data_IF_271020235192
#
_entry.id   IF_271020235192
#
_cell.length_a   1.000
_cell.length_b   1.000
_cell.length_c   1.000
_cell.angle_alpha   90.00
_cell.angle_beta   90.00
_cell.angle_gamma   90.00
#
_symmetry.space_group_name_H-M   'P 1'
#
loop_
_entity.id
_entity.type
_entity.pdbx_description
1 polymer ?
#
# COMPACT_ATOMS: atom_id res chain seq x y z
N UNK A 1 -2.10 -3.57 1.52
CA UNK A 1 -1.79 -2.23 0.23
C UNK A 1 -1.30 -1.02 1.30
N UNK A 2 -0.10 -0.53 1.12
CA UNK A 2 0.34 0.84 1.42
C UNK A 2 1.03 1.23 0.82
N UNK A 3 1.05 3.03 0.94
CA UNK A 3 2.35 3.69 0.23
C UNK A 3 3.43 3.41 0.17
N UNK A 4 4.28 3.03 1.18
CA UNK A 4 5.34 2.71 0.76
C UNK A 4 5.33 1.13 2.45
N UNK A 5 6.06 0.88 2.89
CA UNK A 5 6.86 -0.38 3.65
C UNK A 5 6.67 -0.19 4.92
N UNK A 6 6.27 -0.34 6.04
CA UNK A 6 6.09 0.18 7.07
C UNK A 6 7.30 0.64 7.97
N UNK A 7 8.53 -0.17 7.50
CA UNK A 7 9.33 0.04 8.46
C UNK A 7 10.36 1.88 7.44
N UNK A 8 9.94 1.58 6.49
CA UNK A 8 10.74 2.84 5.18
C UNK A 8 9.93 3.97 5.93
N UNK A 9 8.84 4.37 6.34
CA UNK A 9 8.38 4.99 6.47
C UNK A 9 8.42 5.46 7.93
N UNK A 10 8.80 4.68 8.89
CA UNK A 10 9.14 4.92 10.17
C UNK A 10 10.29 5.19 10.54
N UNK A 11 11.44 5.04 9.62
CA UNK A 11 12.62 5.48 9.45
C UNK A 11 12.70 7.03 8.55
N UNK A 12 11.86 7.05 7.77
CA UNK A 12 12.17 8.79 7.10
C UNK A 12 11.38 9.37 8.47
N UNK A 13 10.28 9.12 8.80
CA UNK A 13 9.61 10.18 10.12
C UNK A 13 10.53 10.16 11.65
N UNK A 14 11.16 9.32 11.56
CA UNK A 14 12.15 9.14 12.55
C UNK A 14 13.29 10.18 12.19
N UNK A 15 13.96 10.12 10.86
CA UNK A 15 14.99 11.26 10.52
C UNK A 15 14.53 12.45 10.50
N UNK A 16 13.10 12.99 10.18
CA UNK A 16 12.81 14.01 9.60
C UNK A 16 12.53 14.74 11.51
N UNK A 17 12.49 13.31 12.34
CA UNK A 17 11.98 14.17 13.98
C UNK A 17 13.74 14.68 14.37
N UNK A 18 14.46 13.79 14.02
CA UNK A 18 15.82 14.20 14.42
C UNK A 18 15.95 15.15 13.83
N UNK A 19 16.02 15.74 12.88
CA UNK A 19 16.32 16.93 12.29
C UNK A 19 15.75 17.81 12.60
N UNK A 20 14.65 17.89 13.19
CA UNK A 20 13.52 18.81 13.87
C UNK A 20 14.45 19.22 15.26
N UNK A 21 15.33 18.37 15.99
CA UNK A 21 16.02 18.39 17.55
C UNK A 21 17.06 19.22 17.49
N UNK A 22 17.35 19.68 16.30
CA UNK A 22 18.70 20.31 16.29
C UNK A 22 19.43 19.72 17.34
N UNK A 23 20.17 18.47 17.29
CA UNK A 23 21.17 17.95 18.38
C UNK A 23 20.93 17.35 19.49
N UNK A 24 19.40 17.61 19.68
CA UNK A 24 19.07 16.63 20.95
C UNK A 24 19.24 15.03 20.36
N UNK A 25 20.11 14.22 20.97
CA UNK A 25 20.20 12.65 20.51
C UNK A 25 18.89 11.97 21.00
N UNK A 26 18.52 11.24 20.52
CA UNK A 26 17.25 10.18 21.01
C UNK A 26 17.75 8.80 21.45
N UNK A 27 17.96 8.26 22.41
CA UNK A 27 18.52 6.86 22.90
C UNK A 27 17.72 5.57 21.84
N UNK A 28 18.34 4.88 21.85
CA UNK A 28 17.85 4.04 20.99
C UNK A 28 16.06 3.34 21.79
N UNK A 29 16.38 3.28 22.80
CA UNK A 29 14.99 2.97 23.08
C UNK A 29 13.85 3.98 22.56
N UNK A 30 14.27 5.53 22.86
CA UNK A 30 13.47 6.23 22.35
C UNK A 30 12.93 6.45 20.76
N UNK A 31 14.06 5.54 19.69
CA UNK A 31 13.69 5.77 18.70
C UNK A 31 12.84 4.34 18.11
N UNK A 32 12.84 3.61 18.79
CA UNK A 32 12.21 2.16 18.94
C UNK A 32 10.75 2.43 19.36
N UNK A 33 10.52 3.34 20.24
CA UNK A 33 9.44 3.94 20.89
C UNK A 33 8.63 4.54 19.89
N UNK A 34 9.34 5.50 19.36
CA UNK A 34 8.83 6.33 18.26
C UNK A 34 8.46 5.67 16.90
N UNK A 35 9.34 4.51 16.33
CA UNK A 35 9.23 3.41 15.59
C UNK A 35 8.13 2.85 15.47
N UNK A 36 7.58 2.44 16.64
CA UNK A 36 6.87 0.91 16.37
C UNK A 36 5.52 1.18 16.30
N UNK A 37 4.54 1.84 17.10
CA UNK A 37 3.43 2.59 16.22
C UNK A 37 3.41 3.03 15.18
N UNK A 38 4.08 3.32 14.32
CA UNK A 38 4.04 3.42 12.88
C UNK A 38 4.24 2.38 12.24
N UNK A 39 5.18 1.33 12.47
CA UNK A 39 5.14 -0.01 11.91
C UNK A 39 4.04 -0.60 12.13
N UNK A 40 3.51 -0.77 13.68
CA UNK A 40 1.90 -1.53 14.08
C UNK A 40 0.99 -1.48 13.22
N UNK A 41 0.80 0.36 12.92
CA UNK A 41 -0.25 1.05 11.86
C UNK A 41 -0.28 0.41 10.58
N UNK A 42 1.38 0.48 10.41
CA UNK A 42 1.20 0.19 8.49
C UNK A 42 0.74 -1.04 8.28
N UNK A 43 1.16 -2.18 9.04
CA UNK A 43 0.83 -3.39 9.13
C UNK A 43 -0.42 -3.63 9.41
N UNK A 44 -1.23 -3.27 9.88
CA UNK A 44 -2.87 -3.68 10.16
C UNK A 44 -3.03 -2.56 9.43
N UNK A 45 -2.85 -1.56 8.43
CA UNK A 45 -4.09 -1.24 7.51
C UNK A 45 -3.05 -1.30 5.75
N UNK A 46 -2.15 -2.30 6.10
CA UNK A 46 -1.38 -2.81 5.15
C UNK A 46 -2.36 -4.44 4.83
N UNK A 47 -2.75 -4.34 5.66
CA UNK A 47 -3.56 -5.57 5.59
C UNK A 47 -4.50 -6.15 4.39
N UNK A 48 -4.73 -7.45 3.61
CA UNK A 48 -6.05 -7.34 2.43
C UNK A 48 -7.07 -7.14 2.96
N UNK A 49 -7.35 -8.00 4.36
CA UNK A 49 -8.31 -7.87 5.31
C UNK A 49 -8.90 -6.21 5.76
N UNK A 50 -8.04 -5.13 5.80
CA UNK A 50 -7.98 -3.92 5.90
C UNK A 50 -8.62 -3.40 5.04
N UNK A 51 -7.79 -3.80 3.46
CA UNK A 51 -8.59 -2.65 2.02
C UNK A 51 -9.68 -3.58 1.81
N UNK A 52 -9.57 -4.25 1.72
CA UNK A 52 -11.10 -5.40 1.33
C UNK A 52 -12.24 -5.07 2.25
N UNK A 53 -12.07 -4.54 3.45
CA UNK A 53 -13.15 -4.35 3.97
C UNK A 53 -13.50 -2.24 3.57
N UNK A 54 -13.00 -1.69 2.95
CA UNK A 54 -13.35 -0.35 2.65
C UNK A 54 -13.23 -0.52 0.84
N UNK A 55 -13.05 -1.49 0.12
CA UNK A 55 -13.77 -2.12 -1.27
C UNK A 55 -12.44 -1.14 -1.93
N UNK A 56 -11.08 -1.67 -1.76
CA UNK A 56 -10.01 -0.78 -2.28
C UNK A 56 -9.66 -1.68 -3.57
N UNK A 57 -10.36 -3.07 -3.12
CA UNK A 57 -10.11 -4.43 -3.84
C UNK A 57 -11.92 -4.68 -3.82
N UNK A 58 -11.83 -5.66 -5.14
CA UNK A 58 -13.08 -6.04 -5.19
C UNK A 58 -13.14 -7.73 -4.34
N UNK A 59 -12.43 -8.24 -3.58
CA UNK A 59 -12.42 -9.33 -2.73
C UNK A 59 -10.57 -9.67 -3.04
N UNK A 60 -10.35 -10.59 -2.06
CA UNK A 60 -9.77 -11.18 -1.58
C UNK A 60 -9.79 -12.63 -2.20
N UNK A 61 -8.78 -13.14 -2.77
CA UNK A 61 -9.24 -14.77 -3.51
C UNK A 61 -7.66 -15.55 -3.04
N UNK A 62 -8.10 -17.04 -3.65
CA UNK A 62 -7.23 -17.78 -3.28
C UNK A 62 -6.37 -18.04 -4.57
N UNK A 63 -4.99 -18.48 -4.32
CA UNK A 63 -3.83 -17.61 -5.30
C UNK A 63 -4.41 -18.91 -6.23
N UNK A 64 -4.31 -19.57 -6.00
CA UNK A 64 -5.36 -20.77 -7.13
C UNK A 64 -5.95 -20.67 -7.66
N UNK A 65 -6.99 -20.21 -7.43
CA UNK A 65 -8.22 -19.61 -8.25
C UNK A 65 -8.08 -18.45 -9.16
N UNK A 66 -7.21 -17.81 -9.52
CA UNK A 66 -6.83 -16.80 -10.00
C UNK A 66 -7.03 -16.63 -11.63
N UNK A 67 -6.29 -18.01 -11.84
CA UNK A 67 -7.06 -18.26 -13.94
C UNK A 67 -8.62 -18.28 -13.83
N UNK A 68 -9.48 -19.07 -12.99
CA UNK A 68 -10.57 -19.24 -13.18
C UNK A 68 -11.87 -17.37 -12.95
N UNK A 69 -11.00 -16.63 -11.89
CA UNK A 69 -11.20 -15.33 -11.56
C UNK A 69 -11.74 -14.56 -12.72
N UNK A 70 -10.31 -14.52 -13.12
CA UNK A 70 -9.46 -13.89 -14.71
C UNK A 70 -10.17 -14.31 -15.81
N UNK A 71 -10.75 -15.66 -15.86
CA UNK A 71 -11.41 -16.05 -17.11
C UNK A 71 -12.72 -15.39 -17.26
N UNK A 72 -13.49 -15.14 -15.88
CA UNK A 72 -14.52 -15.13 -15.34
C UNK A 72 -14.90 -13.58 -15.65
N UNK A 73 -13.91 -12.48 -15.43
CA UNK A 73 -14.24 -11.27 -15.48
C UNK A 73 -13.57 -11.21 -16.67
N UNK A 74 -13.02 -11.69 -17.61
CA UNK A 74 -12.71 -11.67 -19.03
C UNK A 74 -14.31 -11.75 -20.02
N UNK A 75 -14.45 -13.29 -19.37
CA UNK A 75 -16.04 -13.40 -20.02
C UNK A 75 -17.17 -12.25 -19.92
N UNK A 76 -17.10 -11.96 -18.60
CA UNK A 76 -18.33 -10.82 -18.18
C UNK A 76 -17.69 -9.60 -18.91
N UNK A 77 -16.54 -9.08 -19.42
CA UNK A 77 -16.57 -7.95 -20.00
C UNK A 77 -16.76 -7.71 -21.44
N UNK A 78 -16.70 -9.17 -21.94
CA UNK A 78 -17.39 -8.91 -23.15
C UNK A 78 -18.57 -8.76 -23.87
N UNK A 79 -19.31 -8.56 -22.61
CA UNK A 79 -20.68 -7.70 -22.84
C UNK A 79 -21.02 -6.24 -23.61
N UNK A 80 -20.10 -5.99 -23.43
CA UNK A 80 -19.52 -4.34 -23.79
C UNK A 80 -18.56 -4.71 -25.06
N UNK A 81 -18.84 -3.46 -26.00
CA UNK A 81 -17.75 -3.40 -27.28
C UNK A 81 -16.76 -2.74 -27.00
N UNK A 82 -15.21 -3.65 -27.35
CA UNK A 82 -13.94 -2.98 -27.02
C UNK A 82 -13.97 -0.88 -27.42
N UNK A 83 -13.97 -0.03 -26.89
CA UNK A 83 -13.35 1.34 -27.45
C UNK A 83 -12.23 1.06 -28.01
N UNK A 84 -12.19 2.03 -28.68
CA UNK A 84 -10.82 3.16 -29.20
C UNK A 84 -10.08 3.55 -28.43
N UNK A 85 -9.02 3.40 -28.31
CA UNK A 85 -7.71 4.13 -27.18
C UNK A 85 -7.28 5.30 -27.71
N UNK A 86 -7.09 6.76 -26.79
CA UNK A 86 -6.34 7.43 -26.88
C UNK A 86 -5.53 8.10 -26.18
N UNK A 87 -4.40 8.19 -26.25
CA UNK A 87 -3.62 8.48 -24.97
C UNK A 87 -3.21 9.94 -25.02
N UNK A 88 -2.55 10.24 -23.75
CA UNK A 88 -2.48 11.58 -23.11
C UNK A 88 -0.95 12.16 -24.12
N UNK A 89 -0.25 13.34 -23.46
CA UNK A 89 0.99 13.75 -24.02
C UNK A 89 2.07 12.49 -23.14
N UNK A 90 3.01 11.75 -24.04
CA UNK A 90 4.01 11.10 -23.32
C UNK A 90 5.23 12.44 -23.36
N UNK A 91 6.00 12.29 -21.86
CA UNK A 91 7.24 13.24 -21.43
C UNK A 91 8.18 12.39 -22.00
N UNK A 92 8.75 13.02 -23.15
CA UNK A 92 10.46 12.03 -23.70
C UNK A 92 11.26 12.48 -22.87
#
# INVERSE_FOLDING_TARGET
ISVMGGEQAADVLLQVKLDQRKGEEMSEAQREAFRRPIIERYEREGSAYYATARLWDDGIIEPTETRKVIALGIAMSLNAPIPDHRFGIFRM
#
